data_IF_348222650766
#
_entry.id   IF_348222650766
#
_cell.length_a   1.000
_cell.length_b   1.000
_cell.length_c   1.000
_cell.angle_alpha   90.00
_cell.angle_beta   90.00
_cell.angle_gamma   90.00
#
_symmetry.space_group_name_H-M   'P 1'
#
loop_
_entity.id
_entity.type
_entity.pdbx_description
1 polymer ?
#
# COMPACT_ATOMS: atom_id res chain seq x y z
N UNK A 1 -21.43 -3.74 0.06
CA UNK A 1 -21.61 -2.60 1.62
C UNK A 1 -20.49 -2.04 1.29
N UNK A 2 -18.92 -2.01 1.08
CA UNK A 2 -17.94 -1.73 1.39
C UNK A 2 -17.89 -0.62 -0.46
N UNK A 3 -18.38 -0.71 -1.58
CA UNK A 3 -18.53 -0.12 -2.64
C UNK A 3 -19.41 0.90 -2.42
N UNK A 4 -20.69 0.80 -1.38
CA UNK A 4 -21.49 1.18 -1.11
C UNK A 4 -21.64 2.04 -0.12
N UNK A 5 -20.56 2.23 0.36
CA UNK A 5 -19.90 3.10 2.09
C UNK A 5 -19.05 3.66 1.30
N UNK A 6 -18.14 3.36 0.33
CA UNK A 6 -17.42 4.30 -1.06
C UNK A 6 -17.95 5.34 -1.78
N UNK A 7 -19.23 4.78 -2.42
CA UNK A 7 -20.18 5.60 -3.12
C UNK A 7 -20.75 6.52 -2.23
N UNK A 8 -20.97 6.70 -0.99
CA UNK A 8 -21.73 7.29 -0.01
C UNK A 8 -20.89 8.34 0.84
N UNK A 9 -19.69 7.86 0.55
CA UNK A 9 -18.53 8.73 1.26
C UNK A 9 -18.27 9.97 0.13
N UNK A 10 -17.84 9.55 -1.37
CA UNK A 10 -18.07 10.46 -2.33
C UNK A 10 -19.25 11.45 -2.18
N UNK A 11 -20.15 11.16 -2.65
CA UNK A 11 -21.49 11.95 -2.11
C UNK A 11 -21.61 12.67 -0.99
N UNK A 12 -21.75 12.13 0.25
CA UNK A 12 -21.64 12.91 1.08
C UNK A 12 -20.09 13.98 1.94
N UNK A 13 -19.43 14.09 1.57
CA UNK A 13 -18.09 14.29 2.00
C UNK A 13 -17.77 15.71 0.61
N UNK A 14 -17.10 16.60 1.13
CA UNK A 14 -16.53 17.49 0.19
C UNK A 14 -15.39 17.42 -0.87
N UNK A 15 -14.91 16.21 -0.43
CA UNK A 15 -13.87 15.36 -1.52
C UNK A 15 -14.02 15.77 -3.00
N UNK A 16 -15.54 15.66 -3.41
CA UNK A 16 -15.22 16.50 -4.97
C UNK A 16 -14.71 17.57 -4.96
N UNK A 17 -15.01 18.73 -4.51
CA UNK A 17 -14.21 19.93 -4.67
C UNK A 17 -12.98 20.05 -4.43
N UNK A 18 -12.52 19.14 -3.78
CA UNK A 18 -10.97 19.33 -3.24
C UNK A 18 -10.26 18.13 -4.35
N UNK A 19 -10.89 17.37 -5.34
CA UNK A 19 -10.29 16.40 -5.65
C UNK A 19 -10.23 17.07 -7.59
N UNK A 20 -11.01 18.62 -7.73
CA UNK A 20 -10.55 19.09 -8.74
C UNK A 20 -9.23 19.38 -8.99
N UNK A 21 -9.15 18.26 -10.56
CA UNK A 21 -7.12 18.15 -10.90
C UNK A 21 -6.58 19.47 -11.23
N UNK A 22 -6.94 20.36 -10.86
CA UNK A 22 -6.34 21.87 -11.00
C UNK A 22 -5.66 22.29 -10.04
N UNK A 23 -6.41 22.26 -8.65
CA UNK A 23 -6.13 22.25 -7.47
C UNK A 23 -5.49 21.62 -6.73
N UNK A 24 -5.84 20.29 -7.02
CA UNK A 24 -4.62 18.83 -6.81
C UNK A 24 -3.49 19.24 -7.51
N UNK A 25 -2.85 19.72 -8.94
CA UNK A 25 -1.82 20.32 -9.36
C UNK A 25 -1.13 21.23 -8.82
N UNK A 26 -1.84 22.71 -7.93
CA UNK A 26 -1.49 23.66 -7.80
C UNK A 26 -0.75 22.97 -5.83
N UNK A 27 -1.45 21.56 -5.33
CA UNK A 27 -1.10 21.61 -4.12
C UNK A 27 0.41 20.67 -4.25
N UNK A 28 -0.17 19.39 -5.20
CA UNK A 28 1.10 18.78 -5.89
C UNK A 28 2.23 19.35 -5.99
N UNK A 29 2.28 20.72 -7.10
CA UNK A 29 3.88 21.18 -7.11
C UNK A 29 4.03 21.86 -5.93
N UNK A 30 3.51 22.65 -5.06
CA UNK A 30 4.26 23.66 -3.43
C UNK A 30 4.51 22.57 -2.83
N UNK A 31 3.87 20.88 -2.86
CA UNK A 31 4.52 20.17 -2.15
C UNK A 31 5.61 19.47 -2.90
N UNK A 32 5.46 19.36 -4.07
CA UNK A 32 6.77 18.92 -4.57
C UNK A 32 7.88 19.49 -4.39
N UNK A 33 7.74 20.92 -4.42
CA UNK A 33 9.18 21.77 -4.25
C UNK A 33 9.21 22.31 -2.81
N UNK A 34 8.72 21.70 -1.79
CA UNK A 34 9.05 22.04 -0.49
C UNK A 34 9.80 21.04 0.19
N UNK A 35 11.20 21.85 1.19
CA UNK A 35 11.70 20.91 1.75
C UNK A 35 10.91 20.13 2.69
N UNK A 36 9.96 19.85 3.19
CA UNK A 36 8.98 19.04 4.09
C UNK A 36 8.27 18.49 3.14
N UNK A 37 7.99 18.01 2.00
CA UNK A 37 7.31 17.10 0.83
C UNK A 37 7.27 15.63 1.48
N UNK A 38 8.54 15.77 1.19
CA UNK A 38 9.05 13.99 2.13
C UNK A 38 7.95 13.42 2.98
N UNK A 39 8.39 14.63 4.15
CA UNK A 39 7.94 14.06 5.35
C UNK A 39 6.18 14.58 5.35
N UNK A 40 5.98 15.45 4.90
CA UNK A 40 4.17 15.32 4.48
C UNK A 40 3.77 14.39 4.01
N UNK A 41 4.49 13.54 2.99
CA UNK A 41 4.10 13.03 1.95
C UNK A 41 4.02 11.27 3.00
N UNK A 42 4.93 11.10 3.87
CA UNK A 42 5.38 9.48 4.76
C UNK A 42 4.48 9.92 5.83
N UNK A 43 4.39 11.23 6.04
CA UNK A 43 3.46 11.45 7.72
C UNK A 43 1.68 11.00 7.01
N UNK A 44 1.52 11.53 5.83
CA UNK A 44 0.11 10.99 5.22
C UNK A 44 0.15 9.73 5.51
N UNK A 45 1.01 8.67 4.75
CA UNK A 45 1.07 7.33 4.73
C UNK A 45 0.16 6.64 6.11
N UNK A 46 1.22 7.34 7.26
CA UNK A 46 0.65 7.15 8.59
C UNK A 46 -0.79 7.09 8.73
N UNK A 47 -1.22 8.51 8.65
CA UNK A 47 -2.38 8.82 9.22
C UNK A 47 -3.38 8.08 8.22
N UNK A 48 -3.18 8.38 6.79
CA UNK A 48 -3.82 7.50 6.03
C UNK A 48 -4.32 6.09 6.51
N UNK A 49 -3.06 5.12 6.93
CA UNK A 49 -3.04 3.83 7.22
C UNK A 49 -4.10 3.35 8.18
N UNK A 50 -4.14 4.43 9.40
CA UNK A 50 -4.79 4.03 10.83
C UNK A 50 -6.23 4.49 10.22
N UNK A 51 -7.02 5.40 9.12
CA UNK A 51 -7.97 5.22 8.79
C UNK A 51 -8.54 4.36 7.57
N UNK A 52 -7.66 3.30 7.18
CA UNK A 52 -7.81 2.12 6.67
C UNK A 52 -7.92 2.45 4.96
N UNK A 53 -7.01 4.09 4.98
CA UNK A 53 -7.16 4.43 3.50
C UNK A 53 -5.73 3.31 2.22
N UNK A 54 -6.53 2.88 1.32
CA UNK A 54 -5.76 1.94 0.56
C UNK A 54 -4.56 2.75 -0.15
N UNK A 55 -3.18 1.95 0.42
CA UNK A 55 -1.69 2.41 0.55
C UNK A 55 -1.69 2.31 -1.33
N UNK A 56 -2.40 1.45 -1.84
CA UNK A 56 -2.10 1.81 -3.68
C UNK A 56 -2.47 2.98 -3.85
N UNK A 57 -3.54 4.25 -3.08
CA UNK A 57 -3.88 5.02 -3.34
C UNK A 57 -3.06 6.71 -3.61
N UNK A 58 -2.59 6.17 -2.10
CA UNK A 58 -1.40 7.06 -2.09
C UNK A 58 -0.15 6.63 -2.44
N UNK A 59 0.78 5.67 -2.80
CA UNK A 59 1.68 5.23 -3.94
C UNK A 59 1.21 6.41 -4.99
N UNK A 60 0.14 5.86 -5.78
CA UNK A 60 -0.28 6.93 -6.90
C UNK A 60 -0.40 8.35 -6.56
N UNK A 61 -0.49 8.59 -5.27
CA UNK A 61 -0.90 10.42 -5.56
C UNK A 61 0.93 10.60 -5.25
N UNK A 62 1.74 9.80 -4.71
CA UNK A 62 2.98 10.33 -4.29
C UNK A 62 3.78 9.94 -5.66
N UNK A 63 3.51 9.51 -6.06
CA UNK A 63 4.08 8.82 -7.96
C UNK A 63 4.09 10.23 -8.63
N UNK A 64 2.92 10.42 -8.23
CA UNK A 64 1.85 11.81 -9.16
C UNK A 64 2.73 13.04 -9.24
N UNK A 65 2.96 12.96 -7.50
CA UNK A 65 2.86 14.47 -6.96
C UNK A 65 5.06 14.70 -7.23
N UNK A 66 5.09 13.50 -6.90
CA UNK A 66 7.36 13.85 -6.81
C UNK A 66 8.04 13.40 -7.70
N UNK A 67 7.26 12.40 -8.89
CA UNK A 67 7.72 11.68 -9.98
C UNK A 67 8.30 10.27 -9.63
N UNK A 68 8.78 9.77 -10.83
CA UNK A 68 8.79 8.52 -10.46
C UNK A 68 9.86 7.77 -9.07
N UNK A 69 11.15 8.74 -9.48
CA UNK A 69 11.97 8.55 -8.46
C UNK A 69 11.82 8.75 -6.70
N UNK A 70 11.66 9.93 -6.64
CA UNK A 70 11.50 10.52 -5.49
C UNK A 70 10.33 9.98 -4.87
N UNK A 71 9.02 9.86 -5.94
CA UNK A 71 7.86 8.83 -5.64
C UNK A 71 7.78 7.87 -5.16
N UNK A 72 8.72 6.80 -5.75
CA UNK A 72 9.10 5.46 -4.87
C UNK A 72 10.01 5.69 -3.93
N UNK A 73 10.62 6.40 -3.55
CA UNK A 73 11.87 6.40 -2.26
C UNK A 73 10.65 6.57 -1.26
N UNK A 74 9.57 8.42 -1.32
CA UNK A 74 8.49 8.29 -0.51
C UNK A 74 7.32 7.55 0.00
N UNK A 75 7.14 7.01 -1.36
CA UNK A 75 6.24 5.63 -1.18
C UNK A 75 6.90 4.27 -0.34
N UNK A 76 7.63 3.70 -0.01
CA UNK A 76 8.77 2.97 0.28
C UNK A 76 8.79 3.30 1.69
N UNK A 77 9.30 4.45 1.79
CA UNK A 77 9.55 4.69 3.38
C UNK A 77 8.63 5.32 4.38
N UNK A 78 7.83 5.47 3.58
CA UNK A 78 6.42 6.04 3.67
C UNK A 78 5.23 4.97 3.90
N UNK A 79 5.25 4.00 3.42
CA UNK A 79 4.26 2.66 3.66
C UNK A 79 4.95 1.61 4.67
N UNK A 80 6.79 2.10 4.91
CA UNK A 80 7.30 1.01 6.00
C UNK A 80 7.15 2.04 7.37
N UNK A 81 6.95 2.93 7.45
CA UNK A 81 6.81 3.46 8.20
C UNK A 81 5.00 3.33 8.79
N UNK A 82 4.21 3.69 8.45
CA UNK A 82 2.86 3.48 7.94
C UNK A 82 2.72 1.77 8.79
N UNK A 83 3.28 0.88 8.47
CA UNK A 83 3.68 -0.48 8.61
C UNK A 83 3.97 -0.80 10.05
N UNK A 84 5.22 0.35 10.50
CA UNK A 84 5.80 0.09 11.77
C UNK A 84 4.91 0.40 12.96
N UNK A 85 4.38 1.56 12.37
CA UNK A 85 3.45 2.34 13.37
C UNK A 85 2.04 1.38 13.71
N UNK A 86 1.20 1.01 12.65
CA UNK A 86 0.03 -0.09 12.75
C UNK A 86 0.51 -0.88 13.30
N UNK A 87 1.99 -2.12 13.13
CA UNK A 87 2.51 -2.44 13.65
C UNK A 87 2.85 -2.83 15.47
N UNK A 88 3.31 -1.52 15.65
CA UNK A 88 3.32 -1.26 17.08
C UNK A 88 2.08 -1.35 17.93
N UNK A 89 0.89 -0.37 17.37
CA UNK A 89 -0.20 -0.24 17.43
C UNK A 89 -0.86 -1.82 18.19
N UNK A 90 -0.83 -2.45 17.08
CA UNK A 90 -1.20 -3.86 16.83
C UNK A 90 -0.47 -4.75 18.18
N UNK A 91 1.18 -4.50 18.27
CA UNK A 91 1.52 -4.87 19.59
C UNK A 91 1.72 -4.42 20.71
N UNK A 92 1.07 -3.63 20.92
CA UNK A 92 0.68 -2.89 22.21
C UNK A 92 -0.83 -3.22 23.07
N UNK A 93 -1.90 -3.44 21.64
CA UNK A 93 -2.95 -3.96 22.17
C UNK A 93 -3.13 -5.04 22.31
N UNK A 94 -2.04 -6.33 22.20
CA UNK A 94 -1.98 -7.74 22.43
C UNK A 94 -2.91 -8.54 21.16
N UNK A 95 -2.79 -9.85 21.48
CA UNK A 95 -3.77 -11.10 20.42
C UNK A 95 -4.98 -10.59 20.64
N UNK A 96 -5.28 -10.97 22.18
CA UNK A 96 -6.85 -11.03 21.90
C UNK A 96 -7.62 -9.92 21.39
N UNK A 97 -7.21 -8.85 21.73
CA UNK A 97 -7.56 -7.27 21.38
C UNK A 97 -7.90 -7.35 19.84
N UNK A 98 -6.28 -7.66 19.14
CA UNK A 98 -6.53 -7.88 17.60
C UNK A 98 -7.60 -9.09 17.42
N UNK A 99 -7.74 -9.86 17.69
CA UNK A 99 -8.70 -11.08 17.31
C UNK A 99 -10.39 -11.17 17.68
N UNK A 100 -10.75 -9.81 18.47
CA UNK A 100 -11.89 -9.60 18.80
C UNK A 100 -12.27 -8.60 17.67
N UNK A 101 -11.58 -7.37 17.40
CA UNK A 101 -11.42 -6.50 16.11
C UNK A 101 -11.50 -7.03 15.20
N UNK A 102 -10.71 -7.79 14.46
CA UNK A 102 -10.61 -8.50 13.30
C UNK A 102 -11.56 -9.75 12.23
N UNK A 103 -11.67 -10.31 13.24
CA UNK A 103 -12.47 -11.48 13.88
C UNK A 103 -11.77 -12.78 13.08
N UNK A 104 -12.90 -13.02 12.84
CA UNK A 104 -12.66 -15.15 12.54
C UNK A 104 -11.51 -15.56 11.53
N UNK A 105 -11.43 -14.39 10.69
CA UNK A 105 -10.22 -14.40 9.07
C UNK A 105 -8.61 -14.19 10.07
N UNK A 106 -8.82 -14.02 11.19
CA UNK A 106 -7.69 -13.14 11.75
C UNK A 106 -6.93 -14.42 12.24
N UNK A 107 -7.76 -15.62 12.97
CA UNK A 107 -7.28 -16.82 12.76
C UNK A 107 -6.02 -17.47 12.51
N UNK A 108 -6.67 -17.69 11.38
CA UNK A 108 -5.76 -18.38 10.27
C UNK A 108 -4.71 -17.76 9.56
N UNK A 109 -4.23 -16.22 9.49
CA UNK A 109 -3.68 -15.07 9.48
C UNK A 109 -2.65 -15.57 10.51
N UNK A 110 -2.96 -14.93 11.67
CA UNK A 110 -1.83 -15.27 12.89
C UNK A 110 -1.63 -16.50 12.58
N UNK A 111 -2.15 -17.51 12.95
CA UNK A 111 -1.05 -19.04 12.56
C UNK A 111 -0.45 -19.17 11.44
N UNK A 112 -0.66 -18.63 10.16
CA UNK A 112 0.14 -18.53 9.29
C UNK A 112 1.56 -17.73 9.17
N UNK A 113 1.18 -16.38 10.25
CA UNK A 113 1.83 -15.43 10.69
C UNK A 113 2.88 -16.36 11.66
N UNK A 114 2.72 -17.01 12.27
CA UNK A 114 3.43 -17.16 13.28
C UNK A 114 4.53 -18.21 13.14
N UNK A 115 4.81 -18.38 11.82
CA UNK A 115 5.49 -19.41 11.09
C UNK A 115 6.78 -18.34 10.75
N UNK A 116 7.71 -18.30 12.10
CA UNK A 116 8.41 -17.08 12.61
C UNK A 116 9.38 -16.81 11.19
N UNK A 117 9.46 -15.59 10.50
CA UNK A 117 10.54 -15.71 9.75
C UNK A 117 10.49 -14.30 8.47
N UNK A 118 11.41 -13.58 8.11
CA UNK A 118 11.54 -12.63 6.76
C UNK A 118 10.52 -13.16 6.29
N UNK A 119 10.86 -14.56 5.58
CA UNK A 119 10.33 -15.14 4.13
C UNK A 119 8.17 -14.64 4.64
N UNK A 120 7.56 -15.57 5.79
CA UNK A 120 6.92 -15.72 5.86
C UNK A 120 5.92 -13.96 5.15
N UNK A 121 6.57 -13.00 6.28
CA UNK A 121 6.14 -11.93 6.25
C UNK A 121 6.23 -11.30 4.92
N UNK A 122 7.27 -11.55 3.98
CA UNK A 122 7.60 -11.56 2.45
C UNK A 122 6.23 -11.84 1.52
N UNK A 123 5.88 -12.80 1.95
CA UNK A 123 4.89 -13.83 0.99
C UNK A 123 3.59 -12.95 1.74
N UNK A 124 3.06 -12.58 2.61
CA UNK A 124 2.23 -11.73 3.05
C UNK A 124 2.05 -10.66 2.60
N UNK A 125 3.00 -9.33 2.14
CA UNK A 125 2.72 -8.95 1.55
C UNK A 125 2.54 -8.95 -0.29
N UNK A 126 3.35 -9.77 -0.76
CA UNK A 126 2.70 -10.38 -2.38
C UNK A 126 2.01 -10.35 -2.37
N UNK A 127 1.23 -11.53 -1.48
CA UNK A 127 0.04 -12.21 -1.53
C UNK A 127 -1.14 -11.12 -0.61
N UNK A 128 -1.96 -10.57 -1.27
CA UNK A 128 -3.08 -9.79 -1.12
C UNK A 128 -4.12 -10.32 0.13
N UNK A 129 -3.92 -11.11 1.09
CA UNK A 129 -4.93 -11.94 1.99
C UNK A 129 -5.80 -11.16 3.05
N UNK A 130 -5.51 -9.61 3.18
CA UNK A 130 -6.00 -8.81 4.19
C UNK A 130 -5.84 -7.34 3.67
N UNK A 131 -6.44 -6.55 4.28
CA UNK A 131 -5.90 -5.40 3.81
C UNK A 131 -4.65 -4.73 4.89
N UNK A 132 -4.31 -4.03 4.34
CA UNK A 132 -2.62 -3.39 4.36
C UNK A 132 -2.64 -3.04 6.42
N UNK A 133 -3.54 -2.68 6.96
CA UNK A 133 -3.47 -2.03 8.21
C UNK A 133 -4.09 -3.55 9.10
N UNK A 134 -4.55 -4.34 8.71
CA UNK A 134 -4.82 -4.94 9.22
C UNK A 134 -4.08 -6.72 9.42
N UNK A 135 -3.45 -6.86 8.41
CA UNK A 135 -1.95 -7.37 8.29
C UNK A 135 -1.16 -7.09 9.28
N UNK A 136 -0.86 -5.10 9.29
CA UNK A 136 0.18 -4.61 9.99
C UNK A 136 -0.32 -5.13 11.73
N UNK A 137 -1.55 -4.61 12.40
CA UNK A 137 -1.92 -5.50 13.45
C UNK A 137 -1.79 -6.67 14.00
N UNK A 138 -2.43 -7.16 13.07
CA UNK A 138 -2.03 -8.73 13.74
C UNK A 138 -0.50 -9.61 13.69
N UNK A 139 0.13 -9.32 12.36
CA UNK A 139 1.90 -9.06 12.92
C UNK A 139 1.87 -8.64 14.05
N UNK A 140 1.88 -7.22 14.60
CA UNK A 140 2.50 -7.27 15.51
C UNK A 140 1.57 -7.74 16.85
N UNK A 141 0.53 -8.11 17.02
CA UNK A 141 -0.31 -8.90 17.86
C UNK A 141 0.11 -10.23 18.05
N UNK A 142 0.95 -10.52 17.02
CA UNK A 142 1.70 -11.68 16.82
C UNK A 142 3.28 -11.82 17.25
N UNK A 143 3.52 -13.02 17.78
CA UNK A 143 4.79 -12.89 17.91
C UNK A 143 6.35 -12.92 16.73
N UNK A 144 6.00 -12.04 15.80
CA UNK A 144 7.00 -11.62 14.92
C UNK A 144 7.72 -10.44 15.18
N UNK A 145 9.24 -11.20 15.48
CA UNK A 145 10.15 -10.07 16.12
C UNK A 145 10.04 -8.43 14.58
N UNK A 146 10.06 -7.37 15.17
CA UNK A 146 10.23 -6.03 14.99
C UNK A 146 11.18 -6.10 13.60
N UNK A 147 12.04 -7.12 13.99
CA UNK A 147 13.27 -6.72 12.56
C UNK A 147 12.96 -7.74 11.43
N UNK A 148 12.56 -8.52 11.59
CA UNK A 148 11.74 -9.75 10.63
C UNK A 148 10.75 -8.97 9.77
N UNK A 149 9.71 -8.56 10.65
CA UNK A 149 8.68 -7.41 9.90
C UNK A 149 8.93 -6.12 9.17
N UNK A 150 10.29 -5.54 9.73
CA UNK A 150 10.85 -4.88 8.83
C UNK A 150 11.55 -4.94 7.46
N UNK A 151 12.19 -6.01 7.62
CA UNK A 151 13.21 -6.35 6.62
C UNK A 151 12.07 -7.14 5.50
N UNK A 152 11.48 -7.91 6.07
CA UNK A 152 10.35 -8.61 5.19
C UNK A 152 9.44 -7.59 4.55
N UNK A 153 9.20 -6.74 4.99
CA UNK A 153 7.95 -5.74 4.59
C UNK A 153 8.15 -5.02 3.66
N UNK A 154 9.59 -4.23 3.48
CA UNK A 154 10.22 -3.32 2.87
C UNK A 154 10.96 -4.62 1.37
N UNK A 155 11.26 -5.40 1.97
CA UNK A 155 11.50 -6.70 0.62
C UNK A 155 10.43 -6.94 0.12
N UNK A 156 9.24 -7.44 0.62
CA UNK A 156 7.98 -7.52 0.18
C UNK A 156 7.43 -6.57 -0.51
N UNK A 157 7.37 -5.37 -0.18
CA UNK A 157 6.37 -4.11 -0.70
C UNK A 157 7.59 -3.69 -1.66
N UNK A 158 9.06 -3.29 -1.65
CA UNK A 158 9.44 -2.25 -2.36
C UNK A 158 9.32 -2.70 -4.54
N UNK A 159 9.46 -4.37 -4.49
CA UNK A 159 8.71 -4.99 -5.87
C UNK A 159 7.50 -4.13 -6.64
N UNK A 160 6.37 -4.53 -5.45
CA UNK A 160 4.86 -4.07 -6.32
C UNK A 160 4.76 -2.34 -6.02
N UNK A 161 5.60 -1.55 -5.22
CA UNK A 161 5.78 -0.65 -5.23
C UNK A 161 6.36 0.27 -6.20
N UNK A 162 7.64 -0.14 -6.66
CA UNK A 162 8.38 0.11 -7.87
C UNK A 162 7.54 -0.04 -9.23
N UNK A 163 7.09 -1.36 -9.54
CA UNK A 163 6.30 -1.71 -10.64
C UNK A 163 4.60 -0.51 -10.86
N UNK A 164 4.51 -0.39 -9.53
CA UNK A 164 3.23 0.83 -9.15
C UNK A 164 3.58 2.02 -9.99
N UNK A 165 4.81 2.40 -9.28
CA UNK A 165 5.26 4.11 -9.45
C UNK A 165 5.70 4.20 -11.06
N UNK A 166 6.20 3.32 -11.40
CA UNK A 166 6.75 3.09 -12.49
C UNK A 166 5.53 3.03 -13.59
N UNK A 167 4.60 1.68 -13.35
CA UNK A 167 3.41 2.10 -14.35
C UNK A 167 2.29 3.57 -14.58
N UNK A 168 2.72 4.03 -13.29
CA UNK A 168 1.70 5.56 -13.54
C UNK A 168 3.17 6.56 -14.33
N UNK A 169 4.21 6.58 -14.20
CA UNK A 169 4.75 7.24 -14.62
C UNK A 169 4.60 7.21 -16.57
N UNK A 170 4.82 5.56 -16.63
CA UNK A 170 5.17 5.27 -17.73
C UNK A 170 3.44 5.91 -18.44
N UNK A 171 2.27 5.50 -17.66
CA UNK A 171 0.80 5.92 -18.26
C UNK A 171 1.26 7.35 -18.32
N UNK A 172 0.94 8.14 -17.41
CA UNK A 172 1.31 9.76 -17.59
C UNK A 172 2.23 10.25 -19.10
N UNK A 173 3.56 10.00 -19.51
CA UNK A 173 4.28 9.38 -20.30
C UNK A 173 3.64 9.22 -21.56
N UNK A 174 3.05 8.11 -21.58
CA UNK A 174 2.12 7.41 -23.06
C UNK A 174 0.87 8.57 -23.46
N UNK A 175 0.19 9.13 -22.45
CA UNK A 175 -0.79 9.96 -22.27
C UNK A 175 -0.31 11.79 -22.97
N UNK A 176 1.13 12.04 -22.48
CA UNK A 176 1.60 13.01 -23.24
C UNK A 176 2.00 12.84 -24.87
N UNK A 177 2.72 12.02 -25.12
CA UNK A 177 3.19 11.56 -26.42
C UNK A 177 3.27 10.40 -26.82
N UNK A 178 1.87 9.82 -27.45
CA UNK A 178 2.00 8.45 -27.62
C UNK A 178 3.37 8.16 -28.21
N UNK A 179 4.15 7.08 -27.89
CA UNK A 179 5.42 6.45 -28.61
C UNK A 179 4.71 4.69 -28.25
N UNK A 180 5.60 4.07 -29.32
CA UNK A 180 5.27 2.50 -29.45
C UNK A 180 6.21 1.88 -28.33
N UNK A 181 7.51 2.34 -28.11
CA UNK A 181 8.16 2.29 -26.89
C UNK A 181 7.66 1.83 -25.91
N UNK A 182 7.49 3.62 -25.06
CA UNK A 182 6.74 3.60 -24.08
C UNK A 182 5.04 3.02 -23.76
N UNK A 183 4.50 2.65 -24.80
CA UNK A 183 3.30 1.81 -25.00
C UNK A 183 3.93 0.21 -24.46
N UNK A 184 4.74 -0.28 -25.04
CA UNK A 184 4.94 -1.71 -24.93
C UNK A 184 5.90 -2.00 -23.61
N UNK A 185 6.48 -0.93 -22.87
CA UNK A 185 6.93 -0.83 -21.26
C UNK A 185 5.89 -0.66 -20.41
N UNK A 186 4.73 0.09 -20.62
CA UNK A 186 3.38 0.74 -19.84
C UNK A 186 2.49 -0.86 -19.71
N UNK A 187 2.64 -1.46 -20.91
CA UNK A 187 2.00 -3.52 -21.38
C UNK A 187 2.85 -4.14 -20.07
N UNK A 188 3.98 -4.05 -20.52
CA UNK A 188 5.16 -5.12 -19.97
C UNK A 188 5.17 -4.90 -17.94
N UNK A 189 4.86 -3.56 -17.86
CA UNK A 189 4.92 -3.49 -16.15
C UNK A 189 3.10 -3.49 -15.64
N UNK A 190 2.41 -3.31 -16.58
CA UNK A 190 1.10 -3.95 -16.02
C UNK A 190 0.56 -5.12 -16.06
N UNK A 191 1.43 -6.16 -17.48
CA UNK A 191 1.65 -7.66 -17.26
C UNK A 191 2.24 -8.22 -15.66
N UNK A 192 3.13 -7.89 -15.24
CA UNK A 192 3.83 -7.89 -14.11
C UNK A 192 3.25 -7.76 -12.95
N UNK A 193 2.50 -6.44 -12.73
CA UNK A 193 1.49 -6.31 -11.79
C UNK A 193 0.19 -7.34 -11.84
N UNK A 194 -0.10 -7.67 -12.83
CA UNK A 194 -1.25 -8.71 -13.61
C UNK A 194 -0.34 -9.98 -12.91
N UNK A 195 0.65 -10.29 -13.21
CA UNK A 195 1.40 -11.55 -12.50
C UNK A 195 1.49 -11.61 -11.14
N UNK A 196 1.77 -10.75 -10.37
CA UNK A 196 1.68 -10.43 -8.96
C UNK A 196 0.45 -10.83 -8.77
N UNK A 197 -0.49 -10.25 -9.17
CA UNK A 197 -1.72 -10.14 -8.64
C UNK A 197 -2.34 -11.56 -8.50
N UNK A 198 -2.00 -11.87 -9.98
CA UNK A 198 -2.62 -13.60 -10.40
C UNK A 198 -1.79 -14.84 -9.87
N UNK A 199 -0.87 -14.50 -9.36
CA UNK A 199 0.11 -15.65 -8.71
C UNK A 199 -0.62 -15.51 -6.74
N UNK A 200 -0.58 -14.36 -6.67
CA UNK A 200 -1.45 -13.86 -5.09
C UNK A 200 -2.40 -14.72 -5.20
N UNK A 201 -3.86 -14.21 -6.19
CA UNK A 201 -4.81 -14.97 -6.64
C UNK A 201 -5.01 -16.33 -6.79
N UNK A 202 -4.19 -16.74 -7.55
CA UNK A 202 -4.01 -18.46 -7.48
C UNK A 202 -3.95 -19.44 -5.91
N UNK A 203 -2.59 -18.89 -5.20
CA UNK A 203 -2.29 -19.34 -4.21
C UNK A 203 -3.01 -18.94 -3.31
N UNK A 204 -4.05 -17.80 -3.68
CA UNK A 204 -5.21 -17.44 -2.20
C UNK A 204 -6.35 -18.83 -2.61
N UNK A 205 -6.58 -19.18 -3.42
CA UNK A 205 -7.27 -20.23 -3.63
C UNK A 205 -6.98 -21.79 -3.36
N UNK A 206 -5.50 -22.00 -3.86
CA UNK A 206 -4.99 -23.35 -3.56
C UNK A 206 -5.38 -23.56 -2.22
N UNK A 207 -5.10 -22.88 -1.55
CA UNK A 207 -5.15 -22.67 0.23
C UNK A 207 -6.92 -22.71 0.56
N UNK A 208 -7.44 -22.66 0.04
CA UNK A 208 -9.27 -22.67 0.48
C UNK A 208 -9.36 -24.25 -0.20
N UNK A 209 -9.17 -24.62 -1.01
CA UNK A 209 -9.47 -26.38 -1.77
C UNK A 209 -8.05 -27.16 -0.46
#
# INVERSE_FOLDING_TARGET
>A
MSLLALAMAWQWTPLSEWLEPEKLAVWAHGLADSPWGGMIAVLGFVLGSLIALPVSMMIIATALIFGPVMGFIYAVTGALSAALVTYAIGHALGRDTVHRWAGCRTHRLSERLSKRGILTVVFFRVVPLAPFTIINFVAGASSIKIRDYFIGSLLGMTPGIFAMVFFVDGLMAALREPGITRFIFVIFLGLLLLVIAALGGYWLRREKA
#
